data_IF_076734803695
#
_entry.id   IF_076734803695
#
_cell.length_a   1.000
_cell.length_b   1.000
_cell.length_c   1.000
_cell.angle_alpha   90.00
_cell.angle_beta   90.00
_cell.angle_gamma   90.00
#
_symmetry.space_group_name_H-M   'P 1'
#
loop_
_entity.id
_entity.type
_entity.pdbx_description
1 polymer ?
2 non-polymer ?
3 non-polymer ?
4 non-polymer ?
5 non-polymer ?
6 water ?
#
# COMPACT_ATOMS: atom_id res chain seq x y z
N UNK A 4 5.41 -1.78 31.11
CA UNK A 4 4.51 -2.97 31.24
C UNK A 4 3.82 -3.30 29.91
N UNK A 5 3.03 -4.36 29.90
CA UNK A 5 2.37 -4.82 28.68
C UNK A 5 1.40 -3.80 28.10
N UNK A 6 1.06 -3.98 26.82
CA UNK A 6 0.18 -3.08 26.11
C UNK A 6 -0.80 -3.87 25.24
N UNK A 7 -2.04 -3.40 25.19
CA UNK A 7 -3.00 -3.86 24.21
C UNK A 7 -3.74 -2.65 23.63
N UNK A 8 -4.38 -2.84 22.49
CA UNK A 8 -5.05 -1.74 21.80
C UNK A 8 -6.52 -2.05 21.57
N UNK A 9 -7.33 -1.01 21.55
CA UNK A 9 -8.72 -1.10 21.12
C UNK A 9 -8.88 -0.17 19.92
N UNK A 10 -9.43 -0.69 18.83
CA UNK A 10 -9.63 0.08 17.61
C UNK A 10 -11.12 0.14 17.28
N UNK A 11 -11.67 1.35 17.24
CA UNK A 11 -13.08 1.55 16.89
C UNK A 11 -13.23 1.55 15.36
N UNK A 12 -14.01 0.60 14.84
CA UNK A 12 -14.12 0.41 13.39
C UNK A 12 -15.52 0.00 12.94
N UNK A 13 -16.53 0.37 13.72
CA UNK A 13 -17.90 -0.09 13.50
C UNK A 13 -18.72 0.80 12.56
N UNK A 14 -18.21 1.99 12.25
CA UNK A 14 -18.97 3.01 11.52
C UNK A 14 -19.42 2.63 10.12
N UNK A 15 -20.60 3.11 9.74
CA UNK A 15 -21.16 2.85 8.42
C UNK A 15 -20.47 3.68 7.33
N UNK A 16 -20.06 4.90 7.68
CA UNK A 16 -19.45 5.81 6.72
C UNK A 16 -20.43 6.22 5.64
N UNK A 17 -21.60 6.70 6.07
CA UNK A 17 -22.69 7.04 5.15
C UNK A 17 -22.27 8.04 4.07
N UNK A 18 -21.46 9.04 4.42
CA UNK A 18 -21.08 10.09 3.48
C UNK A 18 -19.98 9.68 2.49
N UNK A 19 -19.54 8.42 2.55
CA UNK A 19 -18.71 7.83 1.51
C UNK A 19 -19.58 7.38 0.33
N UNK A 20 -20.87 7.19 0.58
CA UNK A 20 -21.83 6.71 -0.42
C UNK A 20 -21.30 5.45 -1.10
N UNK A 21 -21.05 4.45 -0.26
CA UNK A 21 -20.35 3.23 -0.66
C UNK A 21 -21.04 2.00 -0.06
N UNK A 22 -20.86 0.87 -0.70
CA UNK A 22 -21.28 -0.42 -0.15
C UNK A 22 -20.27 -0.95 0.88
N UNK A 23 -19.08 -0.34 0.93
CA UNK A 23 -18.08 -0.70 1.93
C UNK A 23 -18.37 0.00 3.26
N UNK A 24 -17.98 -0.63 4.39
CA UNK A 24 -17.97 0.11 5.64
C UNK A 24 -16.84 1.13 5.67
N UNK A 25 -16.93 2.07 6.60
CA UNK A 25 -16.09 3.28 6.60
C UNK A 25 -14.58 3.00 6.58
N UNK A 26 -14.14 2.05 7.40
CA UNK A 26 -12.69 1.86 7.62
C UNK A 26 -11.99 0.98 6.57
N UNK A 27 -12.73 0.42 5.63
CA UNK A 27 -12.14 -0.42 4.58
C UNK A 27 -11.65 0.37 3.37
N UNK A 28 -12.04 1.64 3.27
CA UNK A 28 -11.52 2.52 2.23
C UNK A 28 -10.02 2.68 2.42
N UNK A 29 -9.28 2.75 1.32
CA UNK A 29 -7.82 2.64 1.39
C UNK A 29 -7.09 3.97 1.43
N UNK A 30 -5.93 3.96 2.10
CA UNK A 30 -4.92 4.98 1.99
C UNK A 30 -3.64 4.27 1.57
N UNK A 31 -3.01 4.75 0.50
CA UNK A 31 -1.79 4.14 -0.05
C UNK A 31 -1.96 2.63 -0.29
N UNK A 32 -3.12 2.25 -0.83
CA UNK A 32 -3.36 0.88 -1.24
C UNK A 32 -3.82 -0.08 -0.15
N UNK A 33 -3.97 0.39 1.09
CA UNK A 33 -4.47 -0.48 2.15
C UNK A 33 -5.51 0.17 3.06
N UNK A 34 -6.47 -0.64 3.56
CA UNK A 34 -7.58 -0.13 4.36
C UNK A 34 -7.13 0.78 5.49
N UNK A 35 -7.88 1.84 5.75
CA UNK A 35 -7.57 2.75 6.85
C UNK A 35 -7.34 1.98 8.16
N UNK A 36 -8.20 1.00 8.44
CA UNK A 36 -8.10 0.23 9.67
C UNK A 36 -6.80 -0.60 9.74
N UNK A 37 -6.33 -1.07 8.59
CA UNK A 37 -5.08 -1.83 8.52
C UNK A 37 -3.86 -0.98 8.92
N UNK A 38 -3.87 0.30 8.52
CA UNK A 38 -2.84 1.24 8.96
C UNK A 38 -2.76 1.27 10.48
N UNK A 39 -3.93 1.38 11.13
CA UNK A 39 -4.01 1.48 12.58
C UNK A 39 -3.63 0.15 13.26
N UNK A 40 -4.11 -0.97 12.71
CA UNK A 40 -3.71 -2.30 13.20
C UNK A 40 -2.19 -2.48 13.15
N UNK A 41 -1.59 -2.12 12.01
CA UNK A 41 -0.12 -2.21 11.85
C UNK A 41 0.60 -1.33 12.86
N UNK A 42 0.15 -0.10 13.02
CA UNK A 42 0.72 0.82 14.01
C UNK A 42 0.61 0.22 15.42
N UNK A 43 -0.55 -0.33 15.75
CA UNK A 43 -0.76 -1.00 17.03
C UNK A 43 0.24 -2.14 17.24
N UNK A 44 0.49 -2.91 16.18
CA UNK A 44 1.46 -4.01 16.23
C UNK A 44 2.89 -3.51 16.41
N UNK A 45 3.26 -2.46 15.70
CA UNK A 45 4.59 -1.83 15.78
C UNK A 45 4.90 -1.34 17.19
N UNK A 46 3.85 -0.90 17.90
CA UNK A 46 3.98 -0.44 19.29
C UNK A 46 4.27 -1.58 20.26
N UNK A 47 3.99 -2.81 19.84
CA UNK A 47 4.18 -4.00 20.67
C UNK A 47 2.91 -4.41 21.40
N UNK A 48 1.76 -4.17 20.77
CA UNK A 48 0.47 -4.54 21.36
C UNK A 48 0.36 -6.06 21.46
N UNK A 49 -0.01 -6.53 22.66
CA UNK A 49 -0.19 -7.95 22.92
C UNK A 49 -1.50 -8.44 22.33
N UNK A 50 -2.57 -7.68 22.56
CA UNK A 50 -3.86 -7.93 21.94
C UNK A 50 -4.32 -6.69 21.18
N UNK A 51 -5.07 -6.90 20.11
CA UNK A 51 -5.70 -5.81 19.36
C UNK A 51 -7.19 -6.09 19.27
N UNK A 52 -7.97 -5.35 20.03
CA UNK A 52 -9.42 -5.53 20.06
C UNK A 52 -10.08 -4.66 19.01
N UNK A 53 -10.64 -5.29 17.99
CA UNK A 53 -11.26 -4.59 16.87
C UNK A 53 -12.76 -4.52 17.08
N UNK A 54 -13.27 -3.33 17.38
CA UNK A 54 -14.70 -3.12 17.54
C UNK A 54 -15.31 -2.89 16.16
N UNK A 55 -16.14 -3.82 15.71
CA UNK A 55 -16.73 -3.74 14.38
C UNK A 55 -18.24 -3.96 14.43
N UNK A 56 -18.91 -3.64 13.33
CA UNK A 56 -20.37 -3.69 13.27
C UNK A 56 -20.89 -3.63 11.86
N UNK A 57 -20.99 -2.42 11.29
CA UNK A 57 -21.46 -2.24 9.93
C UNK A 57 -20.53 -2.89 8.92
N UNK A 58 -21.10 -3.53 7.90
CA UNK A 58 -20.32 -4.24 6.89
C UNK A 58 -19.48 -5.36 7.50
N UNK A 59 -20.04 -6.04 8.50
CA UNK A 59 -19.31 -7.06 9.25
C UNK A 59 -18.74 -8.18 8.40
N UNK A 60 -19.53 -8.67 7.45
CA UNK A 60 -19.08 -9.74 6.56
C UNK A 60 -17.92 -9.26 5.67
N UNK A 61 -17.99 -8.02 5.21
CA UNK A 61 -16.92 -7.42 4.41
C UNK A 61 -15.65 -7.20 5.22
N UNK A 62 -15.81 -6.74 6.46
CA UNK A 62 -14.68 -6.59 7.39
C UNK A 62 -13.98 -7.93 7.57
N UNK A 63 -14.76 -8.97 7.84
CA UNK A 63 -14.25 -10.32 8.05
C UNK A 63 -13.48 -10.88 6.84
N UNK A 64 -14.02 -10.66 5.64
CA UNK A 64 -13.38 -11.15 4.42
C UNK A 64 -12.13 -10.33 4.07
N UNK A 65 -12.22 -9.01 4.19
CA UNK A 65 -11.11 -8.11 3.85
C UNK A 65 -9.95 -8.14 4.85
N UNK A 66 -10.24 -8.45 6.12
CA UNK A 66 -9.22 -8.45 7.18
C UNK A 66 -9.04 -9.83 7.81
N UNK A 67 -9.33 -10.87 7.03
CA UNK A 67 -9.36 -12.25 7.55
C UNK A 67 -8.08 -12.69 8.25
N UNK A 68 -6.92 -12.29 7.71
CA UNK A 68 -5.63 -12.73 8.26
C UNK A 68 -5.04 -11.80 9.33
N UNK A 69 -5.81 -10.80 9.77
CA UNK A 69 -5.33 -9.89 10.80
C UNK A 69 -5.40 -10.52 12.18
N UNK A 70 -4.34 -10.34 12.97
CA UNK A 70 -4.28 -10.89 14.32
C UNK A 70 -4.97 -9.95 15.29
N UNK A 71 -6.30 -9.98 15.27
CA UNK A 71 -7.12 -9.12 16.11
C UNK A 71 -8.21 -9.93 16.80
N UNK A 72 -8.75 -9.37 17.88
CA UNK A 72 -9.90 -9.94 18.58
C UNK A 72 -11.16 -9.30 17.99
N UNK A 73 -12.00 -10.11 17.38
CA UNK A 73 -13.21 -9.64 16.69
C UNK A 73 -14.35 -9.39 17.67
N UNK A 74 -14.54 -8.13 18.02
CA UNK A 74 -15.59 -7.73 18.96
C UNK A 74 -16.76 -7.11 18.19
N UNK A 75 -17.79 -7.90 17.96
CA UNK A 75 -18.94 -7.47 17.18
C UNK A 75 -19.93 -6.68 18.03
N UNK A 76 -20.03 -5.39 17.75
CA UNK A 76 -20.94 -4.49 18.46
C UNK A 76 -22.31 -4.50 17.77
N UNK A 77 -23.35 -4.83 18.52
CA UNK A 77 -24.71 -4.95 17.96
C UNK A 77 -25.45 -3.61 17.88
N UNK A 78 -25.06 -2.64 18.69
CA UNK A 78 -25.67 -1.31 18.63
C UNK A 78 -24.70 -0.19 19.03
N UNK A 79 -24.84 0.96 18.37
CA UNK A 79 -23.95 2.11 18.56
C UNK A 79 -24.53 3.07 19.60
N UNK A 80 -23.93 3.04 20.80
CA UNK A 80 -24.40 3.84 21.93
C UNK A 80 -23.35 4.84 22.41
N UNK A 81 -22.30 5.05 21.61
CA UNK A 81 -21.22 5.98 21.95
C UNK A 81 -19.88 5.29 22.10
N UNK A 82 -18.82 6.10 22.14
CA UNK A 82 -17.44 5.58 22.18
C UNK A 82 -17.14 4.80 23.45
N UNK A 83 -17.70 5.23 24.59
CA UNK A 83 -17.50 4.53 25.85
C UNK A 83 -18.12 3.13 25.83
N UNK A 84 -19.31 3.02 25.23
CA UNK A 84 -19.96 1.73 25.05
C UNK A 84 -19.15 0.82 24.13
N UNK A 85 -18.60 1.40 23.07
CA UNK A 85 -17.77 0.66 22.12
C UNK A 85 -16.54 0.06 22.80
N UNK A 86 -15.81 0.89 23.54
CA UNK A 86 -14.61 0.43 24.25
C UNK A 86 -14.97 -0.62 25.32
N UNK A 87 -16.11 -0.43 25.98
CA UNK A 87 -16.53 -1.37 27.03
C UNK A 87 -16.84 -2.77 26.49
N UNK A 88 -17.11 -2.89 25.19
CA UNK A 88 -17.30 -4.20 24.56
C UNK A 88 -16.03 -5.07 24.66
N UNK A 89 -14.86 -4.42 24.63
CA UNK A 89 -13.58 -5.12 24.74
C UNK A 89 -13.06 -5.19 26.18
N UNK A 90 -13.67 -4.43 27.07
CA UNK A 90 -13.20 -4.29 28.46
C UNK A 90 -13.03 -5.60 29.25
N UNK A 91 -13.93 -6.58 29.05
CA UNK A 91 -13.75 -7.87 29.74
C UNK A 91 -12.43 -8.59 29.43
N UNK A 92 -11.80 -8.22 28.33
CA UNK A 92 -10.55 -8.83 27.89
C UNK A 92 -9.30 -8.03 28.30
N UNK A 93 -9.50 -6.85 28.91
CA UNK A 93 -8.38 -6.05 29.39
C UNK A 93 -7.72 -6.72 30.60
N UNK A 94 -6.39 -6.78 30.57
CA UNK A 94 -5.62 -7.16 31.77
C UNK A 94 -5.58 -5.98 32.71
N UNK A 95 -5.77 -6.24 34.00
CA UNK A 95 -5.67 -5.19 35.02
C UNK A 95 -4.31 -4.48 34.96
N UNK A 96 -3.25 -5.25 34.69
CA UNK A 96 -1.88 -4.77 34.80
C UNK A 96 -1.26 -4.29 33.48
N UNK A 97 -2.03 -4.26 32.40
CA UNK A 97 -1.53 -3.77 31.10
C UNK A 97 -2.09 -2.39 30.79
N UNK A 98 -1.36 -1.65 29.96
CA UNK A 98 -1.87 -0.40 29.39
C UNK A 98 -2.79 -0.70 28.21
N UNK A 99 -3.81 0.14 28.05
CA UNK A 99 -4.72 0.05 26.91
C UNK A 99 -4.70 1.39 26.18
N UNK A 100 -4.47 1.34 24.87
CA UNK A 100 -4.52 2.54 24.03
C UNK A 100 -5.76 2.46 23.15
N UNK A 101 -6.53 3.54 23.12
CA UNK A 101 -7.75 3.61 22.31
C UNK A 101 -7.47 4.36 21.01
N UNK A 102 -7.79 3.72 19.90
CA UNK A 102 -7.52 4.26 18.56
C UNK A 102 -8.78 4.17 17.71
N UNK A 103 -8.76 4.88 16.57
CA UNK A 103 -9.93 4.96 15.69
C UNK A 103 -9.58 4.52 14.28
N UNK A 104 -10.33 3.55 13.76
CA UNK A 104 -10.07 2.96 12.45
C UNK A 104 -10.21 3.91 11.27
N UNK A 105 -10.93 5.02 11.48
CA UNK A 105 -11.10 6.05 10.45
C UNK A 105 -10.16 7.26 10.64
N UNK A 106 -9.19 7.12 11.55
CA UNK A 106 -8.11 8.10 11.72
C UNK A 106 -6.78 7.38 11.56
N UNK A 107 -6.41 7.08 10.31
CA UNK A 107 -5.35 6.10 10.00
C UNK A 107 -3.90 6.55 10.17
N UNK A 108 -3.64 7.85 10.22
CA UNK A 108 -2.26 8.35 10.12
C UNK A 108 -1.54 8.54 11.46
N UNK A 109 -2.17 8.15 12.57
CA UNK A 109 -1.52 8.22 13.89
C UNK A 109 -0.24 7.39 13.89
N UNK A 110 0.86 7.99 14.33
CA UNK A 110 2.18 7.34 14.23
C UNK A 110 2.58 6.63 15.52
N UNK A 111 3.41 5.60 15.35
CA UNK A 111 4.02 4.86 16.46
C UNK A 111 4.77 5.81 17.40
N UNK A 112 5.50 6.76 16.83
CA UNK A 112 6.32 7.70 17.61
C UNK A 112 5.47 8.55 18.55
N UNK A 113 4.35 9.07 18.04
CA UNK A 113 3.44 9.87 18.84
C UNK A 113 2.78 9.05 19.95
N UNK A 114 2.43 7.81 19.65
CA UNK A 114 1.78 6.92 20.62
C UNK A 114 2.75 6.43 21.70
N UNK A 115 4.01 6.19 21.33
CA UNK A 115 5.06 5.87 22.31
C UNK A 115 5.23 7.01 23.32
N UNK A 116 5.20 8.24 22.82
CA UNK A 116 5.28 9.44 23.64
C UNK A 116 4.07 9.57 24.57
N UNK A 117 2.90 9.21 24.05
CA UNK A 117 1.67 9.22 24.84
C UNK A 117 1.72 8.21 25.98
N UNK A 118 2.13 6.98 25.66
CA UNK A 118 2.21 5.90 26.65
C UNK A 118 3.24 6.23 27.74
N UNK A 119 4.40 6.73 27.32
CA UNK A 119 5.46 7.16 28.24
C UNK A 119 4.96 8.16 29.29
N UNK A 120 4.11 9.08 28.87
CA UNK A 120 3.64 10.16 29.74
C UNK A 120 2.53 9.74 30.71
N UNK A 121 1.96 8.54 30.53
CA UNK A 121 0.85 8.08 31.37
C UNK A 121 1.28 7.88 32.83
N UNK A 122 0.70 8.66 33.76
CA UNK A 122 0.99 8.48 35.18
C UNK A 122 0.24 7.29 35.76
N UNK A 123 0.82 6.63 36.75
CA UNK A 123 0.25 5.42 37.33
C UNK A 123 -1.18 5.64 37.80
N UNK A 124 -2.06 4.69 37.48
CA UNK A 124 -3.50 4.77 37.78
C UNK A 124 -4.21 5.99 37.15
N UNK A 125 -3.55 6.66 36.22
CA UNK A 125 -4.08 7.87 35.60
C UNK A 125 -4.36 7.67 34.12
N UNK A 126 -4.46 8.78 33.39
CA UNK A 126 -4.74 8.76 31.96
C UNK A 126 -3.75 9.65 31.21
N UNK A 127 -3.31 9.18 30.04
CA UNK A 127 -2.58 10.01 29.09
C UNK A 127 -3.53 10.35 27.95
N UNK A 128 -3.76 11.64 27.73
CA UNK A 128 -4.69 12.12 26.71
C UNK A 128 -3.94 12.78 25.56
N UNK A 129 -4.16 12.30 24.34
CA UNK A 129 -3.57 12.92 23.16
C UNK A 129 -4.39 14.15 22.77
N UNK A 130 -3.71 15.29 22.69
CA UNK A 130 -4.34 16.55 22.32
C UNK A 130 -3.65 17.13 21.09
N UNK A 131 -4.21 18.21 20.57
CA UNK A 131 -3.63 18.89 19.40
C UNK A 131 -4.07 20.35 19.37
N UNK A 132 -3.17 21.22 18.93
CA UNK A 132 -3.47 22.65 18.79
C UNK A 132 -4.04 22.96 17.41
N UNK A 133 -5.18 23.64 17.38
CA UNK A 133 -5.81 24.08 16.14
C UNK A 133 -5.86 25.60 16.10
N UNK A 134 -5.58 26.17 14.94
CA UNK A 134 -5.66 27.62 14.74
C UNK A 134 -7.11 28.07 14.93
N UNK A 135 -8.04 27.30 14.37
CA UNK A 135 -9.47 27.48 14.59
C UNK A 135 -10.05 26.25 15.30
N UNK A 136 -10.14 26.29 16.63
CA UNK A 136 -10.62 25.15 17.41
C UNK A 136 -12.15 25.04 17.52
N UNK A 137 -12.89 25.86 16.77
CA UNK A 137 -14.35 25.88 16.84
C UNK A 137 -14.95 24.49 16.58
N UNK A 138 -15.78 24.04 17.51
CA UNK A 138 -16.46 22.75 17.41
C UNK A 138 -15.85 21.66 18.28
N UNK A 139 -14.57 21.80 18.62
CA UNK A 139 -13.83 20.76 19.34
C UNK A 139 -13.78 21.02 20.84
N UNK A 140 -13.63 19.94 21.61
CA UNK A 140 -13.57 20.02 23.07
C UNK A 140 -12.27 20.63 23.56
N UNK A 141 -12.38 21.74 24.29
CA UNK A 141 -11.22 22.49 24.74
C UNK A 141 -10.58 21.82 25.96
N UNK A 142 -9.25 21.72 25.94
CA UNK A 142 -8.50 21.14 27.05
C UNK A 142 -8.29 22.20 28.14
N UNK A 143 -8.82 21.94 29.33
CA UNK A 143 -8.63 22.82 30.48
C UNK A 143 -7.56 22.24 31.39
N UNK A 144 -6.41 22.92 31.47
CA UNK A 144 -5.32 22.51 32.34
C UNK A 144 -5.33 23.30 33.64
N UNK A 145 -5.13 22.60 34.75
CA UNK A 145 -4.79 23.23 36.02
C UNK A 145 -3.54 22.49 36.51
N UNK A 146 -2.39 23.15 36.34
CA UNK A 146 -1.05 22.53 36.21
C UNK A 146 -0.78 22.32 34.72
N UNK A 147 -0.10 21.23 34.36
CA UNK A 147 -0.11 20.71 33.00
C UNK A 147 -0.99 19.47 32.93
N UNK A 148 -1.94 19.38 33.87
CA UNK A 148 -2.81 18.21 34.01
C UNK A 148 -4.25 18.60 33.67
N UNK A 149 -4.92 17.74 32.92
CA UNK A 149 -6.26 18.02 32.41
C UNK A 149 -7.32 17.79 33.48
N UNK A 150 -8.10 18.83 33.76
CA UNK A 150 -9.19 18.75 34.72
C UNK A 150 -10.57 18.69 34.04
N UNK A 151 -10.63 19.07 32.77
CA UNK A 151 -11.89 19.05 32.03
C UNK A 151 -11.69 19.16 30.52
N UNK A 152 -12.61 18.57 29.78
CA UNK A 152 -12.73 18.78 28.34
C UNK A 152 -14.05 19.51 28.13
N UNK A 153 -13.97 20.82 27.87
CA UNK A 153 -15.16 21.66 27.74
C UNK A 153 -15.59 21.75 26.28
N UNK A 154 -16.80 21.31 25.99
CA UNK A 154 -17.32 21.28 24.62
C UNK A 154 -17.68 22.69 24.16
N UNK A 155 -17.73 22.86 22.84
CA UNK A 155 -17.99 24.17 22.21
C UNK A 155 -19.18 24.90 22.82
N UNK A 156 -20.30 24.20 22.93
CA UNK A 156 -21.57 24.79 23.39
C UNK A 156 -21.57 25.20 24.87
N UNK A 157 -20.63 24.66 25.66
CA UNK A 157 -20.55 24.96 27.10
C UNK A 157 -19.45 25.98 27.44
N UNK A 158 -18.51 26.19 26.53
CA UNK A 158 -17.34 27.02 26.81
C UNK A 158 -17.68 28.51 26.95
N UNK A 159 -17.10 29.16 27.94
CA UNK A 159 -17.22 30.61 28.08
C UNK A 159 -16.31 31.33 27.08
N UNK A 160 -16.43 32.65 26.99
CA UNK A 160 -15.68 33.46 26.02
C UNK A 160 -14.17 33.20 26.08
N UNK A 161 -13.64 33.09 27.29
CA UNK A 161 -12.22 32.82 27.50
C UNK A 161 -11.82 31.43 27.02
N UNK A 162 -12.61 30.43 27.39
CA UNK A 162 -12.33 29.04 27.03
C UNK A 162 -12.38 28.77 25.53
N UNK A 163 -13.23 29.52 24.82
CA UNK A 163 -13.34 29.38 23.36
C UNK A 163 -12.03 29.75 22.65
N UNK A 164 -11.23 30.62 23.26
CA UNK A 164 -9.91 31.00 22.72
C UNK A 164 -8.80 29.97 22.99
N UNK A 165 -9.11 28.93 23.76
CA UNK A 165 -8.17 27.82 23.95
C UNK A 165 -8.01 27.08 22.62
N UNK A 166 -6.76 26.92 22.19
CA UNK A 166 -6.46 26.29 20.90
C UNK A 166 -6.24 24.79 21.02
N UNK A 167 -5.85 24.33 22.21
CA UNK A 167 -5.62 22.90 22.46
C UNK A 167 -6.95 22.17 22.62
N UNK A 168 -7.12 21.10 21.84
CA UNK A 168 -8.37 20.34 21.83
C UNK A 168 -8.15 18.82 22.01
N UNK A 169 -9.23 18.13 22.35
CA UNK A 169 -9.22 16.68 22.54
C UNK A 169 -9.26 15.95 21.20
N UNK A 170 -8.41 14.94 21.05
CA UNK A 170 -8.41 14.10 19.85
C UNK A 170 -9.21 12.81 20.04
N UNK A 171 -9.43 12.41 21.29
CA UNK A 171 -10.15 11.17 21.59
C UNK A 171 -9.23 9.99 21.86
N UNK A 172 -7.96 10.12 21.47
CA UNK A 172 -6.97 9.06 21.69
C UNK A 172 -6.43 9.17 23.10
N UNK A 173 -6.44 8.05 23.83
CA UNK A 173 -6.01 8.06 25.22
C UNK A 173 -5.44 6.71 25.66
N UNK A 174 -4.60 6.74 26.69
CA UNK A 174 -4.02 5.55 27.28
C UNK A 174 -4.31 5.51 28.79
N UNK A 175 -4.72 4.35 29.28
CA UNK A 175 -4.88 4.09 30.71
C UNK A 175 -4.73 2.59 30.96
N UNK A 176 -4.60 2.20 32.23
CA UNK A 176 -4.47 0.77 32.56
C UNK A 176 -5.83 0.07 32.50
N UNK A 177 -5.80 -1.25 32.32
CA UNK A 177 -7.01 -2.04 32.13
C UNK A 177 -7.98 -2.00 33.29
N UNK A 178 -7.46 -2.07 34.52
CA UNK A 178 -8.30 -2.00 35.72
C UNK A 178 -9.06 -0.68 35.78
N UNK A 179 -8.36 0.41 35.48
CA UNK A 179 -8.97 1.74 35.50
C UNK A 179 -10.04 1.91 34.43
N UNK A 180 -9.80 1.36 33.24
CA UNK A 180 -10.81 1.38 32.18
C UNK A 180 -12.08 0.63 32.61
N UNK A 181 -11.91 -0.59 33.11
CA UNK A 181 -13.06 -1.39 33.55
C UNK A 181 -13.86 -0.67 34.64
N UNK A 182 -13.14 -0.04 35.57
CA UNK A 182 -13.74 0.74 36.65
C UNK A 182 -14.55 1.93 36.13
N UNK A 183 -13.91 2.78 35.33
CA UNK A 183 -14.52 4.04 34.89
C UNK A 183 -15.57 3.86 33.79
N UNK A 184 -15.39 2.88 32.91
CA UNK A 184 -16.36 2.63 31.83
C UNK A 184 -17.73 2.26 32.38
N UNK A 185 -17.75 1.54 33.49
CA UNK A 185 -19.01 1.16 34.16
C UNK A 185 -19.74 2.36 34.78
N UNK A 186 -19.02 3.46 35.00
CA UNK A 186 -19.60 4.67 35.59
C UNK A 186 -20.06 5.72 34.57
N UNK A 187 -19.73 5.52 33.30
CA UNK A 187 -20.10 6.49 32.27
C UNK A 187 -21.61 6.48 32.06
N UNK A 188 -22.21 7.68 32.04
CA UNK A 188 -23.64 7.84 31.82
C UNK A 188 -23.91 8.39 30.43
N UNK A 189 -25.19 8.51 30.09
CA UNK A 189 -25.58 9.01 28.77
C UNK A 189 -26.51 10.22 28.84
N UNK A 190 -26.49 10.94 29.96
CA UNK A 190 -27.34 12.12 30.12
C UNK A 190 -26.75 13.33 29.39
N UNK A 191 -27.00 13.38 28.09
CA UNK A 191 -26.56 14.47 27.22
C UNK A 191 -27.45 14.54 26.00
N UNK A 192 -27.29 15.59 25.19
CA UNK A 192 -28.18 15.84 24.05
C UNK A 192 -28.23 14.70 23.02
N UNK A 193 -27.13 13.94 22.91
CA UNK A 193 -27.04 12.84 21.95
C UNK A 193 -27.47 11.50 22.56
N UNK A 194 -27.57 11.43 23.88
CA UNK A 194 -27.95 10.20 24.57
C UNK A 194 -26.91 9.10 24.45
N UNK A 195 -25.64 9.49 24.36
CA UNK A 195 -24.54 8.54 24.13
C UNK A 195 -23.62 8.46 25.32
N UNK A 196 -22.98 7.30 25.47
CA UNK A 196 -21.96 7.09 26.49
C UNK A 196 -20.61 7.50 25.91
N UNK A 197 -20.12 8.66 26.34
CA UNK A 197 -18.90 9.24 25.77
C UNK A 197 -17.65 8.80 26.52
N UNK A 198 -16.63 8.39 25.77
CA UNK A 198 -15.33 8.06 26.34
C UNK A 198 -14.68 9.30 26.98
N UNK A 199 -15.06 10.49 26.50
CA UNK A 199 -14.56 11.76 27.03
C UNK A 199 -14.80 11.89 28.53
N UNK A 200 -15.91 11.31 29.00
CA UNK A 200 -16.29 11.39 30.42
C UNK A 200 -15.30 10.72 31.39
N UNK A 201 -14.37 9.91 30.86
CA UNK A 201 -13.32 9.31 31.70
C UNK A 201 -12.38 10.35 32.33
N UNK A 202 -12.24 11.50 31.70
CA UNK A 202 -11.41 12.59 32.24
C UNK A 202 -12.04 13.10 33.53
N UNK A 203 -13.36 13.29 33.51
CA UNK A 203 -14.11 13.69 34.70
C UNK A 203 -14.03 12.61 35.78
N UNK A 204 -14.31 11.36 35.40
CA UNK A 204 -14.30 10.23 36.34
C UNK A 204 -12.92 10.00 36.96
N UNK A 205 -11.86 10.23 36.19
CA UNK A 205 -10.49 10.10 36.69
C UNK A 205 -10.21 11.13 37.77
N UNK A 206 -10.62 12.38 37.51
CA UNK A 206 -10.46 13.46 38.48
C UNK A 206 -11.32 13.25 39.73
N UNK A 207 -12.49 12.65 39.57
CA UNK A 207 -13.33 12.23 40.70
C UNK A 207 -12.61 11.28 41.65
N UNK A 208 -11.73 10.44 41.10
CA UNK A 208 -10.93 9.49 41.88
C UNK A 208 -9.56 10.05 42.30
N UNK A 209 -9.35 11.35 42.09
CA UNK A 209 -8.05 11.98 42.33
C UNK A 209 -6.90 11.29 41.57
N UNK A 210 -7.18 10.91 40.33
CA UNK A 210 -6.17 10.36 39.43
C UNK A 210 -5.86 11.41 38.36
N UNK A 211 -4.58 11.66 38.11
CA UNK A 211 -4.18 12.73 37.20
C UNK A 211 -4.29 12.33 35.74
N UNK A 212 -4.73 13.29 34.92
CA UNK A 212 -4.81 13.13 33.48
C UNK A 212 -3.77 14.06 32.85
N UNK A 213 -2.80 13.50 32.13
CA UNK A 213 -1.73 14.28 31.51
C UNK A 213 -1.97 14.44 30.01
N UNK A 214 -1.75 15.65 29.52
CA UNK A 214 -1.93 15.96 28.09
C UNK A 214 -0.61 15.79 27.32
N UNK A 215 -0.71 15.17 26.14
CA UNK A 215 0.44 15.03 25.24
C UNK A 215 0.01 15.50 23.85
N UNK A 216 0.73 16.49 23.32
CA UNK A 216 0.36 17.09 22.03
C UNK A 216 0.87 16.25 20.85
N UNK A 217 0.00 16.03 19.87
CA UNK A 217 0.40 15.40 18.62
C UNK A 217 1.25 16.39 17.82
N UNK A 218 2.21 15.86 17.05
CA UNK A 218 3.12 16.69 16.27
C UNK A 218 2.39 17.33 15.09
N UNK A 219 1.65 16.51 14.34
CA UNK A 219 0.87 16.99 13.20
C UNK A 219 -0.60 16.70 13.41
N UNK A 220 -1.45 17.65 13.01
CA UNK A 220 -2.90 17.50 13.13
C UNK A 220 -3.44 16.37 12.25
N UNK A 221 -2.76 16.09 11.14
CA UNK A 221 -3.20 15.05 10.21
C UNK A 221 -3.11 13.64 10.80
N UNK A 222 -2.32 13.47 11.87
CA UNK A 222 -2.27 12.20 12.62
C UNK A 222 -3.60 11.86 13.29
N UNK A 223 -4.36 12.88 13.66
CA UNK A 223 -5.60 12.69 14.40
C UNK A 223 -6.86 13.00 13.57
N UNK A 224 -6.67 13.43 12.32
CA UNK A 224 -7.79 13.72 11.43
C UNK A 224 -8.46 12.42 10.99
N UNK A 225 -9.79 12.41 11.04
CA UNK A 225 -10.59 11.31 10.52
C UNK A 225 -11.05 11.60 9.10
N UNK A 226 -11.46 10.56 8.38
CA UNK A 226 -12.02 10.72 7.04
C UNK A 226 -13.50 10.32 7.06
N UNK A 227 -14.38 11.32 6.97
CA UNK A 227 -15.83 11.11 6.93
C UNK A 227 -16.37 10.97 5.52
N UNK A 228 -15.60 11.42 4.54
CA UNK A 228 -15.98 11.33 3.13
C UNK A 228 -14.73 11.20 2.27
N UNK A 229 -14.92 11.04 0.96
CA UNK A 229 -13.80 10.78 0.06
C UNK A 229 -12.93 12.02 -0.21
N UNK A 230 -13.49 13.21 -0.03
CA UNK A 230 -12.70 14.44 -0.12
C UNK A 230 -11.68 14.50 1.01
N UNK A 231 -12.12 14.19 2.23
CA UNK A 231 -11.24 14.14 3.39
C UNK A 231 -10.23 12.99 3.28
N UNK A 232 -10.67 11.86 2.75
CA UNK A 232 -9.79 10.72 2.48
C UNK A 232 -8.66 11.10 1.52
N UNK A 233 -9.02 11.82 0.45
CA UNK A 233 -8.04 12.28 -0.54
C UNK A 233 -7.00 13.23 0.08
N UNK A 234 -7.43 14.05 1.04
CA UNK A 234 -6.54 14.94 1.76
C UNK A 234 -5.53 14.16 2.60
N UNK A 235 -6.00 13.10 3.27
CA UNK A 235 -5.13 12.21 4.04
C UNK A 235 -4.14 11.49 3.12
N UNK A 236 -4.64 11.02 1.97
CA UNK A 236 -3.81 10.35 0.97
C UNK A 236 -2.64 11.24 0.53
N UNK A 237 -2.93 12.50 0.19
CA UNK A 237 -1.90 13.42 -0.28
C UNK A 237 -0.87 13.74 0.82
N UNK A 238 -1.36 13.96 2.04
CA UNK A 238 -0.46 14.19 3.17
C UNK A 238 0.47 13.01 3.39
N UNK A 239 -0.10 11.80 3.32
CA UNK A 239 0.66 10.58 3.52
C UNK A 239 1.70 10.36 2.42
N UNK A 240 1.31 10.56 1.16
CA UNK A 240 2.22 10.40 0.04
C UNK A 240 3.37 11.42 0.09
N UNK A 241 3.06 12.66 0.45
CA UNK A 241 4.08 13.71 0.61
C UNK A 241 5.09 13.32 1.68
N UNK A 242 4.58 12.78 2.78
CA UNK A 242 5.41 12.35 3.89
C UNK A 242 6.33 11.19 3.49
N UNK A 243 5.77 10.21 2.75
CA UNK A 243 6.56 9.10 2.22
C UNK A 243 7.64 9.57 1.26
N UNK A 244 7.26 10.46 0.35
CA UNK A 244 8.18 11.01 -0.64
C UNK A 244 9.32 11.78 0.03
N UNK A 245 8.99 12.60 1.02
CA UNK A 245 9.98 13.38 1.77
C UNK A 245 11.01 12.48 2.45
N UNK A 246 10.54 11.39 3.07
CA UNK A 246 11.42 10.42 3.71
C UNK A 246 12.42 9.83 2.71
N UNK A 247 11.90 9.43 1.54
CA UNK A 247 12.74 8.84 0.50
C UNK A 247 13.76 9.84 -0.03
N UNK A 248 13.33 11.09 -0.23
CA UNK A 248 14.22 12.16 -0.67
C UNK A 248 15.38 12.39 0.30
N UNK A 249 15.07 12.44 1.60
CA UNK A 249 16.10 12.60 2.62
C UNK A 249 17.01 11.38 2.74
N UNK A 250 16.51 10.20 2.34
CA UNK A 250 17.33 8.99 2.28
C UNK A 250 18.25 8.92 1.05
N UNK A 251 18.04 9.82 0.09
CA UNK A 251 18.90 9.91 -1.09
C UNK A 251 18.28 9.44 -2.40
N UNK A 252 16.97 9.17 -2.41
CA UNK A 252 16.27 8.83 -3.65
C UNK A 252 15.91 10.12 -4.38
N UNK A 253 16.31 10.24 -5.64
CA UNK A 253 15.99 11.42 -6.45
C UNK A 253 14.59 11.28 -7.05
N UNK A 254 13.61 11.87 -6.40
CA UNK A 254 12.24 11.90 -6.88
C UNK A 254 12.03 13.27 -7.51
N UNK A 255 11.90 13.31 -8.83
CA UNK A 255 11.92 14.55 -9.59
C UNK A 255 10.81 15.51 -9.14
N UNK A 256 9.62 14.96 -8.91
CA UNK A 256 8.49 15.73 -8.35
C UNK A 256 7.76 14.87 -7.31
N UNK A 257 7.95 15.14 -6.01
CA UNK A 257 7.27 14.35 -4.99
C UNK A 257 5.74 14.48 -4.98
N UNK A 258 5.21 15.56 -5.55
CA UNK A 258 3.77 15.73 -5.71
C UNK A 258 3.20 14.80 -6.80
N UNK A 259 4.07 14.27 -7.65
CA UNK A 259 3.68 13.30 -8.68
C UNK A 259 4.42 11.98 -8.49
N UNK A 260 4.34 11.47 -7.27
CA UNK A 260 4.93 10.18 -6.91
C UNK A 260 3.97 9.47 -5.96
N UNK A 261 3.76 8.18 -6.18
CA UNK A 261 2.89 7.39 -5.31
C UNK A 261 3.55 6.09 -4.89
N UNK A 262 3.61 5.87 -3.58
CA UNK A 262 4.08 4.61 -3.00
C UNK A 262 2.92 3.96 -2.28
N UNK A 263 2.56 2.76 -2.71
CA UNK A 263 1.43 2.02 -2.15
C UNK A 263 1.92 0.66 -1.70
N UNK A 264 2.74 0.68 -0.66
CA UNK A 264 3.39 -0.52 -0.15
C UNK A 264 4.73 -0.16 0.47
N UNK A 265 5.77 -0.93 0.13
CA UNK A 265 7.10 -0.70 0.67
C UNK A 265 8.14 -0.63 -0.44
N UNK A 266 9.11 0.27 -0.29
CA UNK A 266 10.19 0.43 -1.25
C UNK A 266 11.55 0.28 -0.56
N UNK A 267 12.33 -0.70 -1.02
CA UNK A 267 13.72 -0.83 -0.63
C UNK A 267 14.56 -0.28 -1.78
N UNK A 268 15.57 0.53 -1.45
CA UNK A 268 16.35 1.21 -2.48
C UNK A 268 17.84 1.26 -2.17
N UNK A 269 18.64 1.30 -3.23
CA UNK A 269 20.07 1.56 -3.13
C UNK A 269 20.35 3.06 -3.25
N UNK A 270 21.57 3.39 -3.65
CA UNK A 270 21.98 4.79 -3.81
C UNK A 270 21.82 5.25 -5.25
N UNK A 271 21.66 6.55 -5.42
CA UNK A 271 21.58 7.20 -6.74
C UNK A 271 20.44 6.67 -7.60
N UNK A 272 19.32 6.33 -6.95
CA UNK A 272 18.10 5.92 -7.65
C UNK A 272 17.37 7.17 -8.11
N UNK A 273 16.97 7.19 -9.38
CA UNK A 273 16.27 8.33 -9.97
C UNK A 273 14.86 7.92 -10.40
N UNK A 274 13.87 8.66 -9.94
CA UNK A 274 12.47 8.38 -10.27
C UNK A 274 11.82 9.62 -10.87
N UNK A 275 11.44 9.53 -12.15
CA UNK A 275 10.83 10.65 -12.86
C UNK A 275 9.36 10.80 -12.47
N UNK A 276 8.70 11.81 -13.01
CA UNK A 276 7.33 12.16 -12.59
C UNK A 276 6.28 11.11 -12.98
N UNK A 277 5.24 11.01 -12.16
CA UNK A 277 4.10 10.10 -12.39
C UNK A 277 4.49 8.62 -12.40
N UNK A 278 5.27 8.22 -11.41
CA UNK A 278 5.58 6.81 -11.18
C UNK A 278 4.76 6.31 -10.00
N UNK A 279 4.25 5.08 -10.11
CA UNK A 279 3.51 4.44 -9.04
C UNK A 279 4.23 3.15 -8.63
N UNK A 280 4.52 3.04 -7.34
CA UNK A 280 5.20 1.88 -6.77
C UNK A 280 4.21 1.16 -5.86
N UNK A 281 3.93 -0.11 -6.16
CA UNK A 281 2.90 -0.87 -5.46
C UNK A 281 3.45 -2.18 -4.89
N UNK A 282 2.87 -2.62 -3.77
CA UNK A 282 3.32 -3.83 -3.11
C UNK A 282 4.73 -3.70 -2.59
N UNK A 283 5.49 -4.78 -2.65
CA UNK A 283 6.87 -4.80 -2.16
C UNK A 283 7.84 -4.67 -3.33
N UNK A 284 8.51 -3.52 -3.42
CA UNK A 284 9.43 -3.24 -4.51
C UNK A 284 10.85 -3.04 -3.99
N UNK A 285 11.82 -3.65 -4.67
CA UNK A 285 13.23 -3.48 -4.34
C UNK A 285 13.97 -2.93 -5.56
N UNK A 286 14.63 -1.80 -5.38
CA UNK A 286 15.46 -1.18 -6.43
C UNK A 286 16.92 -1.17 -6.00
N UNK A 287 17.80 -1.60 -6.90
CA UNK A 287 19.23 -1.61 -6.63
C UNK A 287 19.85 -0.23 -6.78
N UNK A 288 21.18 -0.19 -6.81
CA UNK A 288 21.93 1.06 -7.00
C UNK A 288 21.76 1.58 -8.43
N UNK A 289 21.64 2.90 -8.56
CA UNK A 289 21.62 3.61 -9.85
C UNK A 289 20.51 3.16 -10.79
N UNK A 290 19.40 2.69 -10.23
CA UNK A 290 18.22 2.38 -11.03
C UNK A 290 17.55 3.69 -11.46
N UNK A 291 17.20 3.79 -12.74
CA UNK A 291 16.53 4.96 -13.29
C UNK A 291 15.16 4.56 -13.81
N UNK A 292 14.11 5.21 -13.29
CA UNK A 292 12.74 4.93 -13.69
C UNK A 292 12.17 6.14 -14.42
N UNK A 293 11.78 5.94 -15.67
CA UNK A 293 11.24 7.02 -16.51
C UNK A 293 9.79 7.35 -16.17
N UNK A 294 9.28 8.40 -16.81
CA UNK A 294 7.95 8.91 -16.49
C UNK A 294 6.86 7.88 -16.80
N UNK A 295 5.83 7.86 -15.96
CA UNK A 295 4.64 7.05 -16.22
C UNK A 295 4.72 5.58 -15.89
N UNK A 296 5.81 5.12 -15.28
CA UNK A 296 5.97 3.70 -15.02
C UNK A 296 5.16 3.22 -13.82
N UNK A 297 4.74 1.96 -13.85
CA UNK A 297 4.03 1.32 -12.76
C UNK A 297 4.76 0.02 -12.39
N UNK A 298 5.28 -0.03 -11.17
CA UNK A 298 6.00 -1.20 -10.65
C UNK A 298 5.25 -1.78 -9.46
N UNK A 299 4.81 -3.03 -9.60
CA UNK A 299 4.09 -3.72 -8.53
C UNK A 299 4.76 -5.05 -8.19
N UNK A 300 5.25 -5.17 -6.97
CA UNK A 300 5.91 -6.40 -6.51
C UNK A 300 7.03 -6.83 -7.45
N UNK A 301 8.06 -6.00 -7.58
CA UNK A 301 9.16 -6.29 -8.47
C UNK A 301 10.51 -6.12 -7.77
N UNK A 302 11.50 -6.88 -8.24
CA UNK A 302 12.88 -6.71 -7.82
C UNK A 302 13.69 -6.26 -9.03
N UNK A 303 14.34 -5.10 -8.90
CA UNK A 303 15.11 -4.50 -9.99
C UNK A 303 16.57 -4.40 -9.56
N UNK A 304 17.46 -5.01 -10.34
CA UNK A 304 18.89 -5.03 -10.01
C UNK A 304 19.60 -3.70 -10.24
N UNK A 305 20.87 -3.65 -9.86
CA UNK A 305 21.71 -2.48 -10.05
C UNK A 305 21.77 -2.03 -11.51
N UNK A 306 21.78 -0.71 -11.72
CA UNK A 306 22.06 -0.11 -13.04
C UNK A 306 21.01 -0.39 -14.12
N UNK A 307 19.80 -0.75 -13.72
CA UNK A 307 18.70 -0.96 -14.66
C UNK A 307 18.07 0.39 -15.02
N UNK A 308 17.79 0.59 -16.30
CA UNK A 308 16.97 1.73 -16.72
C UNK A 308 15.63 1.22 -17.23
N UNK A 309 14.56 1.75 -16.64
CA UNK A 309 13.20 1.50 -17.10
C UNK A 309 12.73 2.78 -17.78
N UNK A 310 12.51 2.69 -19.09
CA UNK A 310 12.12 3.85 -19.88
C UNK A 310 10.61 4.10 -19.76
N UNK A 311 10.13 5.27 -20.22
CA UNK A 311 8.74 5.68 -19.92
C UNK A 311 7.62 4.70 -20.27
N UNK A 312 6.53 4.78 -19.50
CA UNK A 312 5.30 4.05 -19.76
C UNK A 312 5.51 2.55 -19.86
N UNK A 313 6.24 2.03 -18.88
CA UNK A 313 6.42 0.60 -18.70
C UNK A 313 5.63 0.13 -17.48
N UNK A 314 4.99 -1.03 -17.60
CA UNK A 314 4.18 -1.60 -16.53
C UNK A 314 4.74 -2.98 -16.18
N UNK A 315 5.16 -3.14 -14.92
CA UNK A 315 5.80 -4.36 -14.45
C UNK A 315 5.09 -4.89 -13.21
N UNK A 316 4.84 -6.20 -13.17
CA UNK A 316 4.23 -6.83 -11.99
C UNK A 316 4.79 -8.23 -11.73
N UNK A 317 5.04 -8.53 -10.44
CA UNK A 317 5.50 -9.85 -10.02
C UNK A 317 6.64 -10.34 -10.92
N UNK A 318 7.65 -9.49 -11.10
CA UNK A 318 8.75 -9.77 -12.01
C UNK A 318 10.10 -9.47 -11.38
N UNK A 319 11.15 -10.05 -11.97
CA UNK A 319 12.52 -9.85 -11.51
C UNK A 319 13.37 -9.40 -12.70
N UNK A 320 14.17 -8.36 -12.50
CA UNK A 320 15.01 -7.80 -13.55
C UNK A 320 16.47 -7.73 -13.10
N UNK A 321 17.35 -8.42 -13.82
CA UNK A 321 18.77 -8.48 -13.47
C UNK A 321 19.51 -7.19 -13.75
N UNK A 322 20.74 -7.10 -13.21
CA UNK A 322 21.50 -5.85 -13.32
C UNK A 322 21.84 -5.46 -14.76
N UNK A 323 21.89 -4.15 -15.00
CA UNK A 323 22.23 -3.58 -16.31
C UNK A 323 21.22 -3.90 -17.43
N UNK A 324 20.03 -4.39 -17.06
CA UNK A 324 18.96 -4.60 -18.03
C UNK A 324 18.40 -3.27 -18.49
N UNK A 325 17.80 -3.26 -19.68
CA UNK A 325 17.15 -2.08 -20.23
C UNK A 325 15.71 -2.47 -20.61
N UNK A 326 14.75 -1.78 -20.00
CA UNK A 326 13.33 -2.05 -20.22
C UNK A 326 12.62 -0.79 -20.74
N UNK A 327 11.73 -0.97 -21.72
CA UNK A 327 10.90 0.12 -22.21
C UNK A 327 11.50 0.94 -23.34
N UNK A 328 10.79 2.00 -23.76
CA UNK A 328 9.48 2.42 -23.25
C UNK A 328 8.35 1.51 -23.74
N UNK A 329 7.17 1.66 -23.15
CA UNK A 329 5.99 0.87 -23.55
C UNK A 329 6.19 -0.65 -23.42
N UNK A 330 6.91 -1.07 -22.38
CA UNK A 330 7.10 -2.50 -22.10
C UNK A 330 6.11 -2.99 -21.05
N UNK A 331 5.67 -4.24 -21.21
CA UNK A 331 4.76 -4.87 -20.26
C UNK A 331 5.37 -6.17 -19.73
N UNK A 332 5.66 -6.19 -18.43
CA UNK A 332 6.10 -7.41 -17.76
C UNK A 332 4.97 -7.90 -16.84
N UNK A 333 4.42 -9.05 -17.18
CA UNK A 333 3.33 -9.65 -16.42
C UNK A 333 3.90 -10.64 -15.42
N UNK A 334 3.07 -11.12 -14.46
CA UNK A 334 3.61 -11.99 -13.42
C UNK A 334 4.44 -13.17 -13.92
N UNK A 335 5.56 -13.41 -13.24
CA UNK A 335 6.47 -14.50 -13.59
C UNK A 335 7.54 -14.15 -14.61
N UNK A 336 7.59 -12.89 -15.02
CA UNK A 336 8.65 -12.44 -15.94
C UNK A 336 9.96 -12.36 -15.16
N UNK A 337 10.97 -13.10 -15.64
CA UNK A 337 12.30 -13.10 -15.03
C UNK A 337 13.36 -12.77 -16.08
N UNK A 338 13.87 -11.54 -16.03
CA UNK A 338 14.87 -11.08 -16.97
C UNK A 338 16.25 -11.13 -16.34
N UNK A 339 17.18 -11.80 -17.01
CA UNK A 339 18.56 -11.91 -16.50
C UNK A 339 19.31 -10.59 -16.71
N UNK A 340 20.56 -10.56 -16.24
CA UNK A 340 21.40 -9.38 -16.40
C UNK A 340 21.60 -9.02 -17.88
N UNK A 341 21.75 -7.72 -18.14
CA UNK A 341 22.08 -7.21 -19.47
C UNK A 341 21.09 -7.60 -20.58
N UNK A 342 19.83 -7.82 -20.20
CA UNK A 342 18.77 -8.10 -21.18
C UNK A 342 18.19 -6.80 -21.71
N UNK A 343 17.44 -6.91 -22.81
CA UNK A 343 16.82 -5.75 -23.46
C UNK A 343 15.38 -6.08 -23.83
N UNK A 344 14.44 -5.31 -23.30
CA UNK A 344 13.02 -5.45 -23.64
C UNK A 344 12.50 -4.10 -24.11
N UNK A 345 11.89 -4.07 -25.30
CA UNK A 345 11.59 -2.81 -25.99
C UNK A 345 10.12 -2.49 -26.09
N UNK A 346 9.79 -1.55 -26.98
CA UNK A 346 8.42 -1.05 -27.06
C UNK A 346 7.42 -2.06 -27.63
N UNK A 347 6.24 -2.04 -27.03
CA UNK A 347 5.11 -2.87 -27.48
C UNK A 347 5.46 -4.36 -27.36
N UNK A 348 6.18 -4.69 -26.29
CA UNK A 348 6.55 -6.05 -25.98
C UNK A 348 5.89 -6.47 -24.67
N UNK A 349 5.34 -7.68 -24.66
CA UNK A 349 4.68 -8.26 -23.50
C UNK A 349 5.37 -9.57 -23.14
N UNK A 350 5.86 -9.67 -21.91
CA UNK A 350 6.48 -10.89 -21.40
C UNK A 350 5.64 -11.43 -20.23
N UNK A 351 5.19 -12.67 -20.32
CA UNK A 351 4.36 -13.30 -19.28
C UNK A 351 4.95 -14.65 -18.87
N UNK A 352 5.14 -14.84 -17.56
CA UNK A 352 5.60 -16.11 -17.00
C UNK A 352 6.68 -16.76 -17.87
N UNK A 353 7.76 -16.02 -18.07
CA UNK A 353 8.87 -16.47 -18.90
C UNK A 353 10.21 -16.05 -18.30
N UNK A 354 11.24 -16.85 -18.56
CA UNK A 354 12.60 -16.53 -18.18
C UNK A 354 13.38 -16.16 -19.43
N UNK A 355 14.15 -15.07 -19.36
CA UNK A 355 14.94 -14.58 -20.48
C UNK A 355 16.40 -14.44 -20.06
N UNK A 356 17.28 -15.16 -20.74
CA UNK A 356 18.67 -15.30 -20.31
C UNK A 356 19.55 -14.10 -20.62
N UNK A 357 20.74 -14.11 -20.02
CA UNK A 357 21.69 -12.98 -20.08
C UNK A 357 21.96 -12.50 -21.51
N UNK A 358 21.85 -11.19 -21.71
CA UNK A 358 22.22 -10.57 -22.98
C UNK A 358 21.17 -10.65 -24.09
N UNK A 359 20.09 -11.37 -23.85
CA UNK A 359 19.06 -11.57 -24.87
C UNK A 359 18.24 -10.29 -25.10
N UNK A 360 17.74 -10.13 -26.32
CA UNK A 360 16.95 -8.95 -26.66
C UNK A 360 15.60 -9.30 -27.29
N UNK A 361 14.57 -8.61 -26.81
CA UNK A 361 13.20 -8.72 -27.33
C UNK A 361 12.68 -7.29 -27.48
N UNK A 362 12.97 -6.65 -28.60
CA UNK A 362 12.86 -5.18 -28.70
C UNK A 362 11.64 -4.58 -29.40
N UNK A 363 10.78 -5.38 -30.05
CA UNK A 363 9.61 -4.81 -30.73
C UNK A 363 8.43 -5.76 -30.90
N UNK A 364 7.24 -5.28 -30.54
CA UNK A 364 5.99 -5.81 -31.07
C UNK A 364 5.87 -7.34 -30.93
N UNK A 365 6.15 -7.82 -29.72
CA UNK A 365 6.32 -9.25 -29.47
C UNK A 365 5.58 -9.69 -28.23
N UNK A 366 5.04 -10.91 -28.27
CA UNK A 366 4.50 -11.57 -27.09
C UNK A 366 5.31 -12.84 -26.81
N UNK A 367 5.90 -12.89 -25.62
CA UNK A 367 6.55 -14.11 -25.12
C UNK A 367 5.83 -14.56 -23.85
N UNK A 368 5.18 -15.72 -23.92
CA UNK A 368 4.45 -16.28 -22.79
C UNK A 368 4.83 -17.72 -22.51
N UNK A 369 4.92 -18.07 -21.23
CA UNK A 369 5.20 -19.45 -20.80
C UNK A 369 6.42 -20.03 -21.48
N UNK A 370 7.50 -19.25 -21.52
CA UNK A 370 8.68 -19.60 -22.28
C UNK A 370 9.95 -19.54 -21.44
N UNK A 371 10.93 -20.30 -21.88
CA UNK A 371 12.29 -20.18 -21.37
C UNK A 371 13.18 -19.79 -22.54
N UNK A 372 13.83 -18.64 -22.44
CA UNK A 372 14.75 -18.16 -23.46
C UNK A 372 16.14 -18.08 -22.84
N UNK A 373 17.13 -18.63 -23.56
CA UNK A 373 18.49 -18.70 -23.06
C UNK A 373 19.26 -17.40 -23.19
N UNK A 374 20.58 -17.51 -23.14
CA UNK A 374 21.46 -16.34 -23.16
C UNK A 374 21.82 -15.92 -24.60
N UNK A 375 21.97 -14.61 -24.78
CA UNK A 375 22.38 -14.01 -26.05
C UNK A 375 21.51 -14.38 -27.26
N UNK A 376 20.20 -14.45 -27.02
CA UNK A 376 19.24 -14.68 -28.09
C UNK A 376 18.77 -13.36 -28.71
N UNK A 377 18.39 -13.43 -29.98
CA UNK A 377 17.83 -12.30 -30.72
C UNK A 377 16.40 -12.66 -31.11
N UNK A 378 15.43 -12.12 -30.37
CA UNK A 378 14.02 -12.35 -30.66
C UNK A 378 13.51 -11.18 -31.50
N UNK A 379 13.25 -11.46 -32.77
CA UNK A 379 12.90 -10.41 -33.73
C UNK A 379 11.56 -9.76 -33.49
N UNK A 380 11.34 -8.63 -34.16
CA UNK A 380 10.08 -7.91 -34.09
C UNK A 380 8.94 -8.78 -34.60
N UNK A 381 7.78 -8.72 -33.94
CA UNK A 381 6.60 -9.44 -34.41
C UNK A 381 6.52 -10.89 -34.02
N UNK A 382 7.49 -11.37 -33.24
CA UNK A 382 7.51 -12.77 -32.82
C UNK A 382 6.42 -13.02 -31.77
N UNK A 383 5.73 -14.16 -31.89
CA UNK A 383 4.64 -14.50 -30.99
C UNK A 383 4.74 -15.97 -30.58
N UNK A 384 4.72 -16.23 -29.27
CA UNK A 384 4.54 -17.58 -28.76
C UNK A 384 3.04 -17.84 -28.62
N UNK A 385 2.57 -18.96 -29.15
CA UNK A 385 1.15 -19.29 -29.10
C UNK A 385 0.91 -20.78 -28.86
N UNK A 386 -0.36 -21.15 -28.72
CA UNK A 386 -0.78 -22.52 -28.48
C UNK A 386 -1.77 -23.00 -29.53
N UNK A 387 -1.94 -24.32 -29.60
CA UNK A 387 -3.03 -24.91 -30.36
C UNK A 387 -4.34 -24.65 -29.63
N UNK A 388 -5.45 -24.79 -30.35
CA UNK A 388 -6.78 -24.58 -29.77
C UNK A 388 -7.12 -25.74 -28.85
N UNK A 389 -7.47 -25.42 -27.61
CA UNK A 389 -7.80 -26.44 -26.60
C UNK A 389 -6.61 -26.85 -25.76
N UNK A 390 -5.48 -26.19 -25.96
CA UNK A 390 -4.26 -26.46 -25.20
C UNK A 390 -4.37 -25.91 -23.78
N UNK A 391 -3.39 -26.25 -22.95
CA UNK A 391 -3.37 -25.81 -21.56
C UNK A 391 -2.13 -24.96 -21.29
N UNK A 392 -1.90 -23.98 -22.16
CA UNK A 392 -0.75 -23.07 -22.06
C UNK A 392 0.57 -23.83 -21.91
N UNK A 393 0.98 -24.53 -22.96
CA UNK A 393 2.22 -25.29 -22.95
C UNK A 393 3.43 -24.39 -23.21
N UNK A 394 4.62 -24.94 -22.98
CA UNK A 394 5.84 -24.15 -22.92
C UNK A 394 6.65 -24.13 -24.21
N UNK A 395 7.26 -22.98 -24.48
CA UNK A 395 8.23 -22.81 -25.56
C UNK A 395 9.61 -22.72 -24.93
N UNK A 396 10.52 -23.59 -25.34
CA UNK A 396 11.88 -23.62 -24.79
C UNK A 396 12.88 -23.22 -25.87
N UNK A 397 13.58 -22.11 -25.64
CA UNK A 397 14.57 -21.59 -26.59
C UNK A 397 15.94 -21.59 -25.92
N UNK A 398 16.92 -22.21 -26.58
CA UNK A 398 18.26 -22.36 -26.02
C UNK A 398 19.09 -21.09 -26.06
N UNK A 399 20.40 -21.25 -25.99
CA UNK A 399 21.33 -20.13 -26.03
C UNK A 399 21.69 -19.78 -27.46
N UNK A 400 21.99 -18.51 -27.69
CA UNK A 400 22.52 -18.04 -28.98
C UNK A 400 21.61 -18.36 -30.17
N UNK A 401 20.30 -18.24 -29.96
CA UNK A 401 19.31 -18.48 -31.01
C UNK A 401 18.88 -17.17 -31.65
N UNK A 402 18.77 -17.17 -32.98
CA UNK A 402 18.21 -16.05 -33.74
C UNK A 402 16.81 -16.43 -34.20
N UNK A 403 15.80 -15.67 -33.77
CA UNK A 403 14.42 -15.89 -34.22
C UNK A 403 14.00 -14.73 -35.12
N UNK A 404 13.82 -15.03 -36.41
CA UNK A 404 13.48 -14.03 -37.41
C UNK A 404 12.15 -13.34 -37.16
N UNK A 405 12.03 -12.12 -37.68
CA UNK A 405 10.87 -11.29 -37.43
C UNK A 405 9.56 -11.94 -37.88
N UNK A 406 8.49 -11.69 -37.13
CA UNK A 406 7.15 -12.16 -37.47
C UNK A 406 7.03 -13.69 -37.55
N UNK A 407 7.78 -14.38 -36.69
CA UNK A 407 7.73 -15.83 -36.58
C UNK A 407 6.79 -16.22 -35.44
N UNK A 408 5.98 -17.25 -35.65
CA UNK A 408 5.15 -17.80 -34.58
C UNK A 408 5.81 -19.06 -34.05
N UNK A 409 5.95 -19.12 -32.73
CA UNK A 409 6.47 -20.30 -32.05
C UNK A 409 5.28 -21.00 -31.41
N UNK A 410 4.96 -22.19 -31.89
CA UNK A 410 3.75 -22.89 -31.47
C UNK A 410 4.06 -23.95 -30.42
N UNK A 411 3.75 -23.64 -29.16
CA UNK A 411 4.03 -24.54 -28.04
C UNK A 411 3.14 -25.79 -28.09
N UNK A 412 3.62 -26.92 -27.54
CA UNK A 412 4.95 -27.12 -26.95
C UNK A 412 6.02 -27.30 -28.03
N UNK A 413 7.12 -26.57 -27.90
CA UNK A 413 8.21 -26.65 -28.87
C UNK A 413 9.55 -26.27 -28.25
N UNK A 414 10.61 -26.88 -28.76
CA UNK A 414 11.97 -26.63 -28.27
C UNK A 414 12.86 -26.20 -29.43
N UNK A 415 13.62 -25.14 -29.21
CA UNK A 415 14.61 -24.68 -30.19
C UNK A 415 15.98 -24.73 -29.53
N UNK A 416 16.87 -25.57 -30.05
CA UNK A 416 18.16 -25.86 -29.42
C UNK A 416 19.17 -24.74 -29.63
N UNK A 417 20.30 -24.85 -28.93
CA UNK A 417 21.37 -23.85 -28.97
C UNK A 417 21.83 -23.54 -30.40
N UNK A 418 22.07 -22.26 -30.68
CA UNK A 418 22.68 -21.84 -31.94
C UNK A 418 21.80 -21.92 -33.17
N UNK A 419 20.51 -22.22 -33.00
CA UNK A 419 19.58 -22.35 -34.12
C UNK A 419 19.28 -20.99 -34.74
N UNK A 420 18.92 -21.01 -36.02
CA UNK A 420 18.55 -19.79 -36.75
C UNK A 420 17.21 -20.00 -37.43
N UNK A 421 16.28 -19.08 -37.19
CA UNK A 421 14.94 -19.16 -37.76
C UNK A 421 14.70 -17.93 -38.63
N UNK A 422 14.37 -18.16 -39.90
CA UNK A 422 14.11 -17.07 -40.84
C UNK A 422 12.83 -16.34 -40.52
N UNK A 423 12.70 -15.14 -41.09
CA UNK A 423 11.51 -14.31 -40.88
C UNK A 423 10.26 -14.95 -41.48
N UNK A 424 9.12 -14.73 -40.84
CA UNK A 424 7.83 -15.19 -41.34
C UNK A 424 7.59 -16.68 -41.23
N UNK A 425 8.28 -17.33 -40.30
CA UNK A 425 8.21 -18.79 -40.16
C UNK A 425 7.16 -19.18 -39.11
N UNK A 426 6.55 -20.35 -39.30
CA UNK A 426 5.68 -20.96 -38.31
C UNK A 426 6.40 -22.20 -37.78
N UNK A 427 6.85 -22.13 -36.52
CA UNK A 427 7.63 -23.22 -35.91
C UNK A 427 6.72 -24.11 -35.05
N UNK A 428 6.50 -25.33 -35.52
CA UNK A 428 5.68 -26.32 -34.80
C UNK A 428 6.49 -27.55 -34.35
N UNK A 429 7.53 -27.88 -35.11
CA UNK A 429 8.40 -29.01 -34.76
C UNK A 429 9.66 -28.51 -34.08
N UNK A 430 10.25 -29.34 -33.23
CA UNK A 430 11.49 -28.97 -32.53
C UNK A 430 12.60 -28.66 -33.51
N UNK A 431 13.43 -27.68 -33.16
CA UNK A 431 14.55 -27.26 -33.99
C UNK A 431 15.84 -27.68 -33.30
N UNK A 432 16.71 -28.37 -34.04
CA UNK A 432 17.94 -28.92 -33.50
C UNK A 432 19.06 -27.91 -33.37
N UNK A 433 20.15 -28.35 -32.71
CA UNK A 433 21.31 -27.50 -32.50
C UNK A 433 21.92 -27.09 -33.84
N UNK A 434 22.22 -25.80 -33.98
CA UNK A 434 22.77 -25.23 -35.22
C UNK A 434 21.93 -25.52 -36.48
N UNK A 435 20.62 -25.67 -36.30
CA UNK A 435 19.73 -25.89 -37.44
C UNK A 435 19.18 -24.56 -37.94
N UNK A 436 19.34 -24.31 -39.25
CA UNK A 436 18.75 -23.16 -39.90
C UNK A 436 17.42 -23.55 -40.52
N UNK A 437 16.36 -22.85 -40.15
CA UNK A 437 15.04 -23.08 -40.69
C UNK A 437 14.54 -21.82 -41.39
N UNK A 438 14.33 -21.91 -42.71
CA UNK A 438 13.81 -20.76 -43.45
C UNK A 438 12.57 -21.19 -44.24
N UNK A 439 11.61 -20.28 -44.34
CA UNK A 439 10.35 -20.56 -45.00
C UNK A 439 10.50 -20.40 -46.51
N UNK A 440 10.02 -21.39 -47.26
CA UNK A 440 9.99 -21.32 -48.71
C UNK A 440 8.67 -20.70 -49.13
N UNK A 441 8.73 -19.47 -49.62
CA UNK A 441 7.52 -18.75 -50.03
C UNK A 441 7.25 -18.96 -51.52
N UNK A 442 5.97 -19.02 -51.86
CA UNK A 442 5.53 -18.99 -53.25
C UNK A 442 4.90 -17.62 -53.47
N UNK A 443 5.36 -16.92 -54.49
CA UNK A 443 4.83 -15.60 -54.83
C UNK A 443 4.43 -15.52 -56.28
N UNK A 444 3.38 -14.76 -56.55
CA UNK A 444 2.98 -14.43 -57.90
C UNK A 444 3.34 -12.97 -58.17
N UNK A 445 4.06 -12.74 -59.26
CA UNK A 445 4.52 -11.41 -59.64
C UNK A 445 3.80 -11.00 -60.92
N UNK A 446 3.06 -9.89 -60.86
CA UNK A 446 2.33 -9.37 -61.99
C UNK A 446 2.90 -8.01 -62.37
N UNK A 447 3.44 -7.92 -63.59
CA UNK A 447 4.08 -6.68 -64.06
C UNK A 447 3.04 -5.74 -64.66
N UNK A 448 3.31 -4.46 -64.60
CA UNK A 448 2.43 -3.45 -65.17
C UNK A 448 1.08 -3.34 -64.47
N UNK A 449 1.07 -3.59 -63.17
CA UNK A 449 -0.14 -3.42 -62.37
C UNK A 449 -0.26 -1.96 -61.95
N UNK A 450 -1.19 -1.24 -62.59
CA UNK A 450 -1.41 0.17 -62.31
C UNK A 450 -2.36 0.30 -61.12
N UNK A 451 -1.88 0.92 -60.04
CA UNK A 451 -2.68 1.05 -58.82
C UNK A 451 -3.90 1.96 -59.03
N UNK A 452 -5.01 1.69 -58.30
CA UNK A 452 -6.20 2.50 -58.47
C UNK A 452 -6.07 3.85 -57.75
N UNK A 453 -5.26 4.74 -58.32
CA UNK A 453 -4.96 6.04 -57.75
C UNK A 453 -4.94 7.10 -58.85
#
# INVERSE_FOLDING_TARGET
MTKKALSAVILAAGKGTRMYSDLPKVLHTIAGKPMVKHVIDTAHQLGSENIHLIYGHGGDLMRTHLANEQVNWVLQTEQLGTAHAVQQAAPFFKDNENIVVLYGDAPLITKETLEKLIEAKPENGIALLTVNLDNPTGYGRIIRENGNVVAIVEQKDANAEQLNIKEVNTGVMVSDGASFKKWLARVGNNNAQGEYYLTDLIALANQDNCQVVAVQATDVMEVEGANNRLQLAALERYFQNKQASKLLLEGVMIYDPARFDLRGTLEHGKDVEIDVNVIIEGNVKLGDRVKIGTGCVLKNVVIGNDVEIKPYSVLEDSIVGEKAAIGPFSRLRPGAELAAETHVGNFVEIKKSTVGKGSKVNHLTYVGDSEIGSNCNIGAGVITCNYDGANKFKTIIGDDVFVGSDTQLVAPVKVANGATIGAGTTITRDVGENELVITRVAQRHIQGWQRPIKKK
#
